data_IF_099460420991
#
_entry.id   IF_099460420991
#
_cell.length_a   1.000
_cell.length_b   1.000
_cell.length_c   1.000
_cell.angle_alpha   90.00
_cell.angle_beta   90.00
_cell.angle_gamma   90.00
#
_symmetry.space_group_name_H-M   'P 1'
#
loop_
_entity.id
_entity.type
_entity.pdbx_description
1 polymer ?
#
# COMPACT_ATOMS: atom_id res chain seq x y z
N UNK A 1 45.20 25.62 -31.89
CA UNK A 1 45.09 24.21 -31.35
C UNK A 1 45.37 23.74 -29.90
N UNK A 2 45.94 24.83 -29.12
CA UNK A 2 45.71 24.41 -27.11
C UNK A 2 44.14 25.07 -26.92
N UNK A 3 43.66 25.80 -27.23
CA UNK A 3 42.34 26.66 -26.86
C UNK A 3 41.01 25.44 -26.53
N UNK A 4 41.21 24.42 -27.82
CA UNK A 4 40.26 23.09 -28.60
C UNK A 4 40.62 22.20 -27.51
N UNK A 5 42.10 21.58 -26.99
CA UNK A 5 42.52 20.76 -25.85
C UNK A 5 42.02 21.40 -24.92
N UNK A 6 42.47 22.08 -24.35
CA UNK A 6 41.72 22.74 -22.99
C UNK A 6 40.05 22.81 -23.00
N UNK A 7 39.36 22.50 -23.76
CA UNK A 7 38.04 22.72 -23.89
C UNK A 7 37.24 21.46 -23.89
N UNK A 8 37.98 20.36 -24.38
CA UNK A 8 37.75 18.84 -24.36
C UNK A 8 38.10 18.27 -22.71
N UNK A 9 39.57 18.90 -22.21
CA UNK A 9 40.24 18.56 -20.97
C UNK A 9 39.11 19.13 -19.53
N UNK A 10 38.19 20.16 -19.84
CA UNK A 10 37.09 20.55 -19.12
C UNK A 10 36.16 19.41 -19.43
N UNK A 11 35.46 19.25 -20.44
CA UNK A 11 34.51 18.85 -20.27
C UNK A 11 34.57 17.08 -20.28
N UNK A 12 35.52 16.37 -20.23
CA UNK A 12 36.12 15.15 -19.84
C UNK A 12 36.17 15.27 -17.89
N UNK A 13 36.63 16.17 -17.48
CA UNK A 13 36.61 16.38 -16.38
C UNK A 13 35.00 16.58 -15.23
N UNK A 14 34.12 17.66 -15.99
CA UNK A 14 32.74 17.70 -16.15
C UNK A 14 32.05 16.31 -16.00
N UNK A 15 32.27 15.57 -16.88
CA UNK A 15 31.79 14.37 -17.03
C UNK A 15 32.00 13.14 -16.24
N UNK A 16 33.37 13.10 -15.62
CA UNK A 16 33.57 12.18 -14.28
C UNK A 16 33.23 12.45 -13.34
N UNK A 17 32.82 14.13 -13.43
CA UNK A 17 31.72 14.41 -12.02
C UNK A 17 30.37 14.73 -11.89
N UNK A 18 30.02 14.70 -12.96
CA UNK A 18 28.89 14.41 -13.10
C UNK A 18 28.38 12.31 -13.09
N UNK A 19 29.32 11.57 -14.09
CA UNK A 19 29.00 10.31 -13.40
C UNK A 19 29.12 10.03 -12.08
N UNK A 20 30.17 10.39 -11.41
CA UNK A 20 30.00 10.59 -9.39
C UNK A 20 29.04 11.01 -8.80
N UNK A 21 28.71 12.11 -9.17
CA UNK A 21 26.99 12.69 -8.69
C UNK A 21 26.06 11.36 -8.91
N UNK A 22 26.13 10.83 -10.14
CA UNK A 22 24.96 9.82 -10.63
C UNK A 22 25.41 8.71 -9.69
N UNK A 23 26.35 8.35 -9.26
CA UNK A 23 26.28 7.26 -8.31
C UNK A 23 25.89 7.23 -6.97
N UNK A 24 26.24 8.34 -6.51
CA UNK A 24 25.58 8.60 -4.94
C UNK A 24 24.33 9.08 -5.13
N UNK A 25 23.85 9.77 -6.19
CA UNK A 25 22.00 9.48 -6.01
C UNK A 25 21.59 8.45 -6.16
N UNK A 26 22.09 7.44 -7.03
CA UNK A 26 21.63 6.26 -6.97
C UNK A 26 21.59 5.43 -5.66
N UNK A 27 23.21 5.37 -5.10
CA UNK A 27 23.39 4.77 -3.32
C UNK A 27 22.12 5.32 -2.80
N UNK A 28 22.11 6.95 -2.63
CA UNK A 28 21.12 7.24 -1.55
C UNK A 28 19.19 6.51 -2.10
N UNK A 29 19.11 6.62 -3.38
CA UNK A 29 17.69 6.21 -4.02
C UNK A 29 17.74 4.74 -3.33
N UNK A 30 18.54 4.25 -3.24
CA UNK A 30 18.69 2.69 -2.65
C UNK A 30 18.10 2.70 -1.60
N UNK A 31 19.16 3.78 -0.75
CA UNK A 31 18.91 3.13 0.71
C UNK A 31 17.64 3.86 1.21
N UNK A 32 17.37 4.82 0.63
CA UNK A 32 15.38 5.39 0.70
C UNK A 32 14.54 4.30 0.24
N UNK A 33 14.91 3.28 -0.87
CA UNK A 33 14.08 2.22 -0.96
C UNK A 33 13.98 1.39 0.09
N UNK A 34 15.20 1.30 0.34
CA UNK A 34 14.92 0.37 1.60
C UNK A 34 14.20 1.03 3.24
N UNK A 35 14.85 1.89 3.24
CA UNK A 35 14.24 2.63 4.89
C UNK A 35 12.57 2.48 4.78
N UNK A 36 12.43 2.99 3.57
CA UNK A 36 10.81 2.89 3.09
C UNK A 36 9.61 1.41 3.27
N UNK A 37 10.68 0.62 2.65
CA UNK A 37 9.99 -0.54 2.87
C UNK A 37 10.09 -1.73 4.21
N UNK A 38 11.24 -0.98 4.91
CA UNK A 38 10.93 -1.04 6.45
C UNK A 38 10.07 -0.66 7.21
N UNK A 39 9.52 0.89 7.04
CA UNK A 39 8.89 1.56 7.87
C UNK A 39 7.05 1.30 6.96
N UNK A 40 6.98 0.67 5.76
CA UNK A 40 5.85 -0.15 5.36
C UNK A 40 5.47 -0.97 5.92
N UNK A 41 6.35 -1.77 6.42
CA UNK A 41 6.18 -3.63 7.53
C UNK A 41 6.27 -2.91 8.62
N UNK A 42 6.60 -2.20 9.25
CA UNK A 42 6.64 -1.87 10.82
C UNK A 42 5.32 -1.24 10.69
N UNK A 43 4.57 0.12 9.96
CA UNK A 43 3.52 0.29 9.79
C UNK A 43 2.32 -0.63 10.37
N UNK A 44 2.33 -1.40 9.00
CA UNK A 44 1.48 -2.95 8.80
C UNK A 44 1.58 -3.63 10.27
N UNK A 45 2.41 -3.78 10.51
CA UNK A 45 2.86 -4.39 11.88
C UNK A 45 1.48 -3.66 12.82
N UNK A 46 1.87 -2.34 12.81
CA UNK A 46 0.96 -1.52 14.70
C UNK A 46 -0.41 -1.82 13.92
N UNK A 47 -0.52 -1.36 12.72
CA UNK A 47 -1.84 -1.43 12.20
C UNK A 47 -3.14 -2.62 12.17
N UNK A 48 -1.94 -3.63 12.12
CA UNK A 48 -2.65 -5.26 12.22
C UNK A 48 -2.67 -5.25 14.11
N UNK A 49 -1.86 -4.67 14.61
CA UNK A 49 -1.95 -4.72 16.45
C UNK A 49 -2.98 -3.97 17.04
N UNK A 50 -3.48 -2.67 16.41
CA UNK A 50 -4.51 -1.74 16.59
C UNK A 50 -5.62 -2.03 16.63
N UNK A 51 -6.61 -2.62 17.69
CA UNK A 51 -8.34 -2.38 17.72
C UNK A 51 -8.74 -1.01 17.12
N UNK A 52 -8.12 0.04 17.20
CA UNK A 52 -8.97 1.17 16.48
C UNK A 52 -8.88 1.10 15.31
N UNK A 53 -7.62 0.81 14.46
CA UNK A 53 -7.31 0.40 13.44
C UNK A 53 -8.55 -0.38 12.30
N UNK A 54 -8.61 -1.85 13.13
CA UNK A 54 -8.86 -2.89 13.14
C UNK A 54 -10.92 -2.29 13.10
N UNK A 55 -11.14 -1.56 13.67
CA UNK A 55 -12.47 -1.05 14.08
C UNK A 55 -12.86 -0.01 12.86
N UNK A 56 -12.14 0.75 12.93
CA UNK A 56 -12.23 1.89 11.79
C UNK A 56 -12.30 1.24 10.07
N UNK A 57 -11.37 -0.60 9.92
CA UNK A 57 -11.53 -0.78 8.57
C UNK A 57 -13.21 -1.46 8.34
N UNK A 58 -13.31 -2.22 9.49
CA UNK A 58 -14.97 -2.66 9.57
C UNK A 58 -15.41 -1.65 9.05
N UNK A 59 -15.28 -0.34 9.63
CA UNK A 59 -16.33 0.25 9.38
C UNK A 59 -16.87 1.08 8.03
N UNK A 60 -15.58 1.55 7.42
CA UNK A 60 -15.32 1.57 5.92
C UNK A 60 -16.28 0.28 5.17
N UNK A 61 -15.98 -1.13 5.55
CA UNK A 61 -16.98 -1.89 4.67
C UNK A 61 -18.17 -1.37 5.07
N UNK A 62 -18.85 -1.40 6.52
CA UNK A 62 -19.99 -1.07 6.92
C UNK A 62 -20.57 0.05 5.79
N UNK A 63 -19.65 0.82 6.32
CA UNK A 63 -19.77 2.32 4.77
C UNK A 63 -20.62 2.19 4.11
N UNK A 64 -19.88 1.51 3.62
CA UNK A 64 -20.23 1.17 1.65
C UNK A 64 -21.38 0.08 1.53
N UNK A 65 -21.75 -0.80 2.68
CA UNK A 65 -22.56 -1.14 2.29
C UNK A 65 -24.00 -0.21 2.93
N UNK A 66 -23.91 0.43 3.33
CA UNK A 66 -25.13 1.60 4.09
C UNK A 66 -25.01 2.71 2.66
N UNK A 67 -24.23 3.76 2.32
CA UNK A 67 -23.80 4.57 1.56
C UNK A 67 -24.00 4.09 -0.14
N UNK A 68 -23.65 2.81 -0.17
CA UNK A 68 -23.71 2.51 -1.70
C UNK A 68 -24.37 1.13 -1.82
N UNK A 69 -24.36 0.20 -1.23
CA UNK A 69 -25.19 -1.29 -1.54
C UNK A 69 -26.46 -0.99 -1.32
N UNK A 70 -26.72 -0.49 -0.13
CA UNK A 70 -28.51 -0.47 0.07
C UNK A 70 -28.30 -1.65 0.97
N UNK A 71 -27.55 -2.63 1.64
CA UNK A 71 -27.38 -4.16 2.07
C UNK A 71 -26.80 -4.06 3.63
N UNK A 72 -26.71 -2.61 4.14
CA UNK A 72 -26.68 -2.47 6.00
C UNK A 72 -27.40 -3.67 6.76
N UNK A 73 -26.61 -3.60 7.77
CA UNK A 73 -26.89 -4.71 8.65
C UNK A 73 -27.17 -3.93 9.92
N UNK A 74 -27.82 -4.60 11.15
CA UNK A 74 -27.72 -3.79 12.67
C UNK A 74 -26.27 -3.79 12.99
N UNK A 75 -25.65 -4.84 12.64
CA UNK A 75 -24.17 -5.12 13.14
C UNK A 75 -23.62 -3.98 12.37
N UNK A 76 -23.70 -3.55 11.06
CA UNK A 76 -22.97 -2.32 10.07
C UNK A 76 -23.36 -1.50 10.78
N UNK A 77 -24.41 -0.85 11.23
CA UNK A 77 -24.21 0.25 11.94
C UNK A 77 -23.77 0.59 13.37
N UNK A 78 -23.94 -0.83 13.63
CA UNK A 78 -22.96 -1.02 15.04
C UNK A 78 -21.55 -0.44 15.32
N UNK A 79 -20.90 -1.08 14.21
CA UNK A 79 -19.28 -1.07 13.81
C UNK A 79 -19.50 0.27 13.06
N UNK A 80 -19.68 0.91 12.45
CA UNK A 80 -20.44 2.26 12.01
C UNK A 80 -20.03 3.15 12.85
N UNK A 81 -20.76 2.79 13.89
CA UNK A 81 -20.98 3.99 15.18
C UNK A 81 -19.75 3.77 16.16
N UNK A 82 -18.92 2.88 16.43
CA UNK A 82 -17.96 2.70 16.50
C UNK A 82 -16.27 2.93 16.66
N UNK A 83 -16.77 3.23 15.07
CA UNK A 83 -16.16 3.84 14.71
C UNK A 83 -15.95 5.82 14.51
N UNK A 84 -16.91 6.27 14.74
CA UNK A 84 -17.48 7.58 15.13
C UNK A 84 -16.13 8.29 15.65
N UNK A 85 -15.45 7.87 17.03
CA UNK A 85 -14.64 8.32 17.55
C UNK A 85 -13.08 8.23 16.79
N UNK A 86 -12.54 7.30 16.12
CA UNK A 86 -11.70 7.04 14.90
C UNK A 86 -11.99 7.79 13.68
N UNK A 87 -13.16 8.18 13.20
CA UNK A 87 -13.01 8.55 11.85
C UNK A 87 -13.50 7.28 11.17
N UNK A 88 -13.84 7.41 10.36
CA UNK A 88 -14.56 6.38 8.77
C UNK A 88 -13.23 6.90 8.43
N UNK A 89 -12.32 5.79 7.16
CA UNK A 89 -11.37 6.19 6.36
C UNK A 89 -12.43 6.07 4.76
N UNK A 90 -11.24 7.48 4.80
CA UNK A 90 -12.42 8.09 3.35
C UNK A 90 -11.69 6.86 1.84
N UNK A 91 -11.09 5.86 2.41
CA UNK A 91 -10.73 4.78 0.66
C UNK A 91 -10.64 3.45 1.90
N UNK A 92 -10.53 2.50 0.54
CA UNK A 92 -10.16 1.27 0.66
C UNK A 92 -8.91 1.12 0.90
N UNK A 93 -8.55 -0.12 1.71
CA UNK A 93 -7.13 -0.98 1.47
C UNK A 93 -7.24 -2.21 1.58
N UNK A 94 -7.05 -2.85 0.18
CA UNK A 94 -7.95 -4.20 -0.70
C UNK A 94 -7.12 -5.16 0.89
N UNK A 95 -6.07 -5.03 0.68
CA UNK A 95 -4.93 -6.28 1.43
C UNK A 95 -5.46 -6.53 2.91
N UNK A 96 -5.51 -5.23 3.67
CA UNK A 96 -5.74 -5.28 5.06
C UNK A 96 -7.27 -5.46 5.37
N UNK A 97 -8.05 -4.99 4.50
CA UNK A 97 -9.75 -5.61 4.60
C UNK A 97 -10.26 -6.89 4.08
N UNK A 98 -8.89 -7.62 3.25
CA UNK A 98 -8.97 -8.99 3.49
C UNK A 98 -8.76 -9.54 4.75
N UNK A 99 -8.02 -8.80 5.63
CA UNK A 99 -7.74 -9.70 6.97
C UNK A 99 -8.52 -10.00 7.46
N UNK A 100 -9.22 -8.60 7.78
CA UNK A 100 -10.69 -9.07 8.33
C UNK A 100 -11.65 -10.36 8.29
N UNK A 101 -11.20 -10.86 6.90
CA UNK A 101 -12.18 -11.97 7.22
C UNK A 101 -11.54 -13.24 7.18
N UNK A 102 -10.26 -13.47 7.49
CA UNK A 102 -9.32 -14.54 8.09
C UNK A 102 -9.69 -15.38 9.18
N UNK A 103 -10.79 -14.65 10.07
CA UNK A 103 -10.95 -14.82 11.35
C UNK A 103 -12.78 -15.32 11.47
N UNK A 104 -13.13 -15.06 10.26
CA UNK A 104 -14.52 -15.57 9.92
C UNK A 104 -15.43 -13.83 11.41
N UNK A 105 -14.38 -12.51 11.68
CA UNK A 105 -14.71 -11.78 12.14
C UNK A 105 -15.67 -10.81 11.00
N UNK A 106 -15.60 -10.82 9.95
CA UNK A 106 -15.99 -10.75 8.59
C UNK A 106 -16.64 -12.27 8.05
N UNK A 107 -18.13 -11.77 7.52
CA UNK A 107 -18.89 -13.07 6.54
C UNK A 107 -19.35 -12.66 5.04
N UNK A 108 -19.80 -11.18 4.66
CA UNK A 108 -19.90 -10.74 3.71
C UNK A 108 -19.55 -10.09 2.92
N UNK A 109 -18.76 -11.76 2.43
CA UNK A 109 -17.63 -11.74 1.06
C UNK A 109 -18.25 -11.08 0.17
N UNK A 110 -19.56 -10.86 -0.28
CA UNK A 110 -19.91 -10.13 -1.56
C UNK A 110 -19.97 -8.77 -0.99
N UNK A 111 -19.90 -8.38 -0.27
CA UNK A 111 -19.46 -6.72 -0.25
C UNK A 111 -17.92 -6.41 -0.18
N UNK A 112 -16.90 -7.32 0.13
CA UNK A 112 -15.84 -7.17 -0.32
C UNK A 112 -15.65 -6.89 -1.52
N UNK A 113 -16.10 -8.23 -2.17
CA UNK A 113 -15.82 -8.66 -3.64
C UNK A 113 -16.86 -7.26 -4.60
N UNK A 114 -17.26 -6.63 -4.19
CA UNK A 114 -18.08 -5.46 -5.06
C UNK A 114 -16.83 -4.23 -4.98
N UNK A 115 -16.37 -4.11 -3.69
CA UNK A 115 -15.97 -2.82 -3.53
C UNK A 115 -14.37 -3.13 -4.07
N UNK A 116 -13.78 -4.46 -4.48
CA UNK A 116 -12.44 -4.65 -5.01
C UNK A 116 -12.16 -5.60 -6.03
N UNK A 117 -13.40 -5.82 -6.49
CA UNK A 117 -13.42 -6.90 -7.41
C UNK A 117 -12.98 -8.27 -7.68
N UNK A 118 -12.46 -8.48 -6.21
CA UNK A 118 -11.70 -10.28 -5.97
C UNK A 118 -12.39 -10.49 -4.70
N UNK A 119 -12.10 -11.79 -4.20
CA UNK A 119 -12.47 -12.26 -3.30
C UNK A 119 -11.57 -12.22 -2.51
N UNK A 120 -11.44 -12.12 -1.13
CA UNK A 120 -10.46 -11.72 -0.35
C UNK A 120 -9.76 -12.66 -0.02
N UNK A 121 -10.00 -13.96 -0.26
CA UNK A 121 -9.15 -15.02 0.31
C UNK A 121 -7.88 -14.85 -0.92
N UNK A 122 -8.68 -14.60 -2.34
CA UNK A 122 -7.18 -14.57 -3.50
C UNK A 122 -6.82 -13.21 -3.15
N UNK A 123 -7.29 -12.22 -2.90
CA UNK A 123 -6.10 -10.85 -2.25
C UNK A 123 -5.23 -11.50 -1.37
N UNK A 124 -5.38 -11.68 -0.63
CA UNK A 124 -4.50 -12.49 0.65
C UNK A 124 -3.50 -13.25 0.08
N UNK A 125 -3.85 -13.97 -0.50
CA UNK A 125 -3.03 -15.56 -1.71
C UNK A 125 -1.89 -14.93 -1.97
N UNK A 126 -2.43 -13.55 -2.99
CA UNK A 126 -1.37 -12.71 -3.34
C UNK A 126 -0.76 -11.60 -3.09
N UNK A 127 -1.39 -11.10 -1.93
CA UNK A 127 0.00 -10.59 -0.97
C UNK A 127 0.79 -10.97 -0.02
N UNK A 128 0.37 -12.40 -0.16
CA UNK A 128 1.32 -13.26 0.49
C UNK A 128 2.77 -13.81 -0.59
N UNK A 129 2.07 -13.63 -1.72
CA UNK A 129 3.02 -14.29 -3.37
C UNK A 129 4.25 -13.06 -3.20
N UNK A 130 3.40 -11.89 -3.16
CA UNK A 130 4.32 -10.50 -3.63
C UNK A 130 5.22 -10.13 -2.71
N UNK A 131 4.93 -10.75 -1.26
CA UNK A 131 5.63 -10.71 -0.04
C UNK A 131 6.94 -11.59 -0.14
N UNK A 132 6.77 -12.67 -0.70
CA UNK A 132 7.69 -13.68 -1.11
C UNK A 132 8.65 -13.48 -2.63
N UNK A 133 8.25 -12.37 -3.16
CA UNK A 133 8.82 -12.49 -4.68
C UNK A 133 9.70 -10.81 -4.50
N UNK A 134 9.14 -9.90 -4.60
CA UNK A 134 9.47 -8.28 -4.35
C UNK A 134 8.89 -7.64 -3.21
N UNK A 135 10.61 -7.27 -2.48
CA UNK A 135 10.32 -6.39 -0.97
C UNK A 135 9.85 -4.87 -1.63
N UNK A 136 8.73 -4.19 -2.09
CA UNK A 136 8.37 -3.09 -2.81
C UNK A 136 7.22 -3.32 -3.47
N UNK A 137 5.82 -2.57 -2.83
CA UNK A 137 4.69 -1.91 -3.74
C UNK A 137 4.47 -2.46 -5.12
N UNK A 138 3.58 -3.08 -5.57
CA UNK A 138 3.07 -2.70 -6.62
C UNK A 138 1.29 -2.40 -6.70
N UNK A 139 0.64 -1.55 -7.45
CA UNK A 139 -0.34 -1.44 -7.25
C UNK A 139 -1.15 -2.84 -8.13
N UNK A 140 -2.60 -2.86 -7.81
CA UNK A 140 -3.26 -4.18 -8.53
C UNK A 140 -3.88 -4.29 -9.90
N UNK A 141 -3.20 -3.74 -10.65
CA UNK A 141 -3.25 -3.48 -11.81
C UNK A 141 -2.37 -4.32 -13.22
N UNK A 142 -1.14 -4.33 -12.35
CA UNK A 142 -0.61 -5.14 -13.52
C UNK A 142 -0.48 -6.67 -13.27
N UNK A 143 -1.78 -7.49 -12.90
CA UNK A 143 -1.50 -8.77 -12.85
C UNK A 143 -2.43 -9.68 -13.96
N UNK A 144 -3.07 -8.35 -15.01
CA UNK A 144 -3.73 -9.03 -16.13
C UNK A 144 -3.35 -8.65 -17.69
N UNK A 145 -1.72 -8.75 -17.73
CA UNK A 145 -1.64 -8.63 -18.97
C UNK A 145 -0.27 -9.30 -19.12
#
# INVERSE_FOLDING_TARGET
MSAILSQCQRLENKMKELQSEMRELKYEMIELISRTSLDKTRIKALENSCFGFRATRNSFISAAKRDIFGTATHEDHVMIAASVRYGIPNFGYAEFDAGLYRNGARKDFAAYERLYGLHPDVVRSIGEILLFRFGGLIRCLDVLT
#
